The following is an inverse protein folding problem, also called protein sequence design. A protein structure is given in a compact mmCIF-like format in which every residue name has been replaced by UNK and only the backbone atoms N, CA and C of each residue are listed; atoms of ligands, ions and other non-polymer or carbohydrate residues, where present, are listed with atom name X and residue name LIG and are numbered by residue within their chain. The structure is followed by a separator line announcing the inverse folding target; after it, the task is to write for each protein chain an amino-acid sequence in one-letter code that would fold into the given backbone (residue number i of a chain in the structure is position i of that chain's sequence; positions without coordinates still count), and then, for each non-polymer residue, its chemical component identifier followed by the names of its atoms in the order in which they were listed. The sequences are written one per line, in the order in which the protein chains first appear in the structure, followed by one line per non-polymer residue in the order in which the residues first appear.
data_IF_047038270597
#
_entry.id   IF_047038270597
#
_cell.length_a   1.000
_cell.length_b   1.000
_cell.length_c   1.000
_cell.angle_alpha   90.00
_cell.angle_beta   90.00
_cell.angle_gamma   90.00
#
_symmetry.space_group_name_H-M   'P 1'
#
loop_
_entity.id
_entity.type
_entity.pdbx_description
1 polymer ?
#
# COMPACT_ATOMS: atom_id res chain seq x y z
N UNK A 1 9.86 -16.32 13.68
CA UNK A 1 9.44 -16.19 14.98
C UNK A 1 10.14 -14.52 15.11
N UNK A 2 9.16 -13.29 15.56
CA UNK A 2 10.37 -12.49 15.77
C UNK A 2 10.67 -12.15 17.13
N UNK A 3 11.66 -11.74 17.64
CA UNK A 3 12.29 -11.82 18.67
C UNK A 3 12.33 -10.77 20.04
N UNK A 4 10.38 -10.60 19.82
CA UNK A 4 10.11 -9.25 20.88
C UNK A 4 10.69 -9.66 22.27
N UNK A 5 11.46 -8.64 22.52
CA UNK A 5 11.66 -8.39 24.13
C UNK A 5 10.80 -7.80 25.23
N UNK A 6 10.27 -8.22 26.31
CA UNK A 6 9.76 -7.85 27.54
C UNK A 6 10.41 -6.63 27.67
N UNK A 7 9.77 -5.00 27.80
CA UNK A 7 10.80 -4.08 28.19
C UNK A 7 10.71 -2.83 27.06
N UNK A 8 10.91 -3.73 25.71
CA UNK A 8 11.17 -2.67 24.61
C UNK A 8 10.57 -1.89 23.72
N UNK A 9 10.81 -0.82 23.43
CA UNK A 9 10.02 0.15 22.59
C UNK A 9 9.66 -0.66 21.25
N UNK A 10 8.49 -1.41 21.11
CA UNK A 10 8.35 -1.86 19.32
C UNK A 10 7.62 -1.08 18.76
N UNK A 11 8.00 -0.61 17.08
CA UNK A 11 7.36 0.02 16.54
C UNK A 11 7.47 -1.04 15.07
N UNK A 12 6.21 -0.51 14.46
CA UNK A 12 5.72 -1.54 13.07
C UNK A 12 5.62 -0.38 11.95
N UNK A 13 6.51 -0.80 11.11
CA UNK A 13 6.34 -0.32 10.07
C UNK A 13 5.49 -1.35 8.70
N UNK A 14 4.80 -0.63 7.79
CA UNK A 14 4.39 -1.47 6.58
C UNK A 14 4.52 -0.41 5.29
N UNK A 15 5.88 -0.97 4.73
CA UNK A 15 5.91 0.12 3.55
C UNK A 15 5.73 -0.28 2.19
N UNK A 16 4.33 -0.58 1.45
CA UNK A 16 4.29 -0.98 0.23
C UNK A 16 3.84 -2.28 0.61
N UNK A 17 3.03 -2.66 1.50
CA UNK A 17 3.24 -4.37 1.68
C UNK A 17 1.51 -4.45 2.06
N UNK A 18 0.79 -4.15 2.81
CA UNK A 18 -0.29 -4.45 3.21
C UNK A 18 -1.46 -4.88 1.66
N UNK A 19 -1.06 -4.15 0.79
CA UNK A 19 -1.81 -3.94 -0.96
C UNK A 19 -1.60 -5.58 -1.25
N UNK A 20 -0.73 -6.27 -0.90
CA UNK A 20 -0.71 -7.71 -1.49
C UNK A 20 -1.35 -8.82 -0.34
N UNK A 21 -1.77 -8.53 1.07
CA UNK A 21 -2.29 -9.20 1.50
C UNK A 21 -3.61 -9.39 1.24
N UNK A 22 -4.08 -10.54 1.40
CA UNK A 22 -5.89 -11.12 0.49
C UNK A 22 -6.58 -10.40 1.77
N UNK A 23 -7.74 -9.97 0.90
CA UNK A 23 -8.53 -8.62 2.21
C UNK A 23 -9.99 -10.12 1.97
N UNK A 24 -10.96 -9.49 2.69
CA UNK A 24 -12.07 -10.40 2.44
C UNK A 24 -13.01 -10.52 1.42
N UNK A 25 -12.28 -9.92 0.52
CA UNK A 25 -12.87 -10.06 -1.26
C UNK A 25 -12.15 -11.36 -1.73
N UNK A 26 -11.30 -12.00 -1.47
CA UNK A 26 -10.24 -12.94 -1.42
C UNK A 26 -10.24 -13.94 -0.83
N UNK A 27 -10.03 -13.87 0.53
CA UNK A 27 -10.34 -14.46 1.40
C UNK A 27 -10.76 -14.39 2.64
N UNK A 28 -11.81 -15.47 2.76
CA UNK A 28 -13.34 -15.24 4.09
C UNK A 28 -12.82 -15.54 4.98
N UNK A 29 -11.09 -15.56 5.29
CA UNK A 29 -10.75 -15.49 6.68
C UNK A 29 -9.89 -13.71 6.73
N UNK A 30 -9.90 -13.49 5.92
CA UNK A 30 -9.60 -12.11 6.19
C UNK A 30 -8.13 -11.55 6.57
N UNK A 31 -6.70 -12.62 5.70
CA UNK A 31 -5.42 -12.55 6.86
C UNK A 31 -5.24 -11.30 6.34
N UNK A 32 -5.40 -10.02 5.90
CA UNK A 32 -4.89 -8.64 6.01
C UNK A 32 -5.85 -7.72 7.14
N UNK A 33 -6.72 -8.34 7.70
CA UNK A 33 -6.82 -7.72 8.77
C UNK A 33 -6.77 -8.72 10.18
N UNK A 34 -6.72 -9.64 9.94
CA UNK A 34 -5.88 -11.04 10.93
C UNK A 34 -4.79 -10.37 11.20
N UNK A 35 -3.94 -10.11 10.43
CA UNK A 35 -2.06 -9.39 10.29
C UNK A 35 -2.31 -8.28 11.06
N UNK A 36 -3.21 -7.31 10.89
CA UNK A 36 -3.70 -6.09 11.82
C UNK A 36 -3.77 -6.04 13.14
N UNK A 37 -4.91 -7.28 13.50
CA UNK A 37 -4.68 -7.47 14.82
C UNK A 37 -3.78 -8.58 15.19
N UNK A 38 -2.94 -9.39 14.98
CA UNK A 38 -2.31 -9.84 14.93
C UNK A 38 -0.69 -9.10 15.47
N UNK A 39 -0.66 -7.77 14.79
CA UNK A 39 0.37 -6.43 14.99
C UNK A 39 -0.04 -5.79 16.47
N UNK A 40 -1.30 -6.08 16.01
CA UNK A 40 -1.97 -4.81 17.58
C UNK A 40 -1.35 -5.49 18.38
N UNK A 41 -1.92 -6.65 18.78
CA UNK A 41 -1.68 -7.97 20.26
C UNK A 41 -0.12 -8.04 20.43
N UNK A 42 0.83 -7.30 19.54
CA UNK A 42 2.17 -7.32 20.46
C UNK A 42 2.55 -5.75 20.83
N UNK A 43 1.28 -5.00 20.63
CA UNK A 43 1.09 -3.25 21.60
C UNK A 43 2.39 -2.85 21.09
N UNK A 44 2.66 -2.52 19.80
CA UNK A 44 3.31 -1.52 19.59
C UNK A 44 3.51 -0.02 20.00
N UNK A 45 4.67 0.35 20.12
CA UNK A 45 4.09 2.11 20.44
C UNK A 45 3.62 2.83 19.36
N UNK A 46 4.40 2.36 18.22
CA UNK A 46 3.73 3.47 17.22
C UNK A 46 3.57 2.04 15.90
N UNK A 47 2.86 2.45 14.73
CA UNK A 47 2.71 1.45 13.28
C UNK A 47 2.76 2.63 12.78
N UNK A 48 3.43 2.55 11.32
CA UNK A 48 3.75 3.54 9.99
C UNK A 48 3.05 2.63 9.25
N UNK A 49 2.11 2.97 7.92
CA UNK A 49 1.91 2.74 6.92
C UNK A 49 2.19 3.84 5.72
N UNK A 50 2.72 3.10 4.81
CA UNK A 50 2.88 4.21 3.42
C UNK A 50 2.39 2.69 2.47
N UNK A 51 1.25 3.65 1.74
CA UNK A 51 0.92 2.30 0.67
C UNK A 51 0.32 3.39 -0.42
N UNK A 52 -0.15 3.47 -1.56
CA UNK A 52 -0.78 3.54 -2.70
C UNK A 52 -2.15 3.87 -2.67
N UNK A 53 -2.02 5.78 -3.16
CA UNK A 53 -3.58 6.37 -2.78
C UNK A 53 -4.03 5.98 -4.22
N UNK A 54 -4.85 4.45 -4.30
CA UNK A 54 -5.71 4.19 -5.46
C UNK A 54 -6.79 3.26 -5.22
N UNK A 55 -7.80 3.25 -5.77
CA UNK A 55 -8.79 2.32 -5.73
C UNK A 55 -8.78 1.55 -7.07
N UNK A 56 -7.85 0.07 -6.95
CA UNK A 56 -7.72 -0.55 -7.56
C UNK A 56 -8.51 -2.56 -7.06
N UNK A 57 -8.85 -2.61 -5.95
CA UNK A 57 -9.56 -3.19 -5.24
C UNK A 57 -10.87 -3.77 -5.37
N UNK A 58 -11.30 -2.64 -5.16
CA UNK A 58 -12.77 -2.75 -4.63
C UNK A 58 -14.07 -1.93 -5.32
N UNK A 59 -13.38 -1.79 -7.13
CA UNK A 59 -14.38 -1.99 -8.58
C UNK A 59 -14.39 -2.59 -9.25
N UNK A 60 -15.58 -3.22 -9.86
CA UNK A 60 -15.58 -3.61 -11.21
C UNK A 60 -14.15 -3.00 -12.38
N UNK A 61 -14.14 -4.31 -13.33
CA UNK A 61 -12.89 -4.13 -14.17
C UNK A 61 -12.68 -2.85 -14.59
N UNK A 62 -13.66 -1.83 -15.52
CA UNK A 62 -14.12 -1.10 -16.30
C UNK A 62 -13.17 0.02 -15.58
N UNK A 63 -14.33 0.35 -14.01
CA UNK A 63 -13.73 1.31 -13.21
C UNK A 63 -11.67 1.30 -12.85
N UNK A 64 -11.55 0.13 -12.17
CA UNK A 64 -10.68 -0.46 -12.34
C UNK A 64 -9.26 -0.13 -13.31
N UNK A 65 -9.35 -0.32 -14.15
CA UNK A 65 -8.79 0.23 -15.45
C UNK A 65 -8.50 2.05 -15.68
N UNK A 66 -9.48 2.29 -15.65
CA UNK A 66 -9.73 3.62 -15.43
C UNK A 66 -8.82 4.18 -14.76
N UNK A 67 -8.88 3.83 -12.97
CA UNK A 67 -8.11 4.31 -12.33
C UNK A 67 -6.58 3.90 -12.31
N UNK A 68 -6.28 2.54 -12.96
CA UNK A 68 -5.20 2.24 -12.80
C UNK A 68 -4.04 3.19 -14.30
N UNK A 69 -4.98 3.76 -15.12
CA UNK A 69 -4.38 4.49 -16.38
C UNK A 69 -4.44 5.78 -15.68
N UNK A 70 -5.36 6.35 -14.96
CA UNK A 70 -5.10 7.68 -14.32
C UNK A 70 -3.76 7.60 -13.34
N UNK A 71 -3.76 6.66 -12.08
CA UNK A 71 -2.84 6.93 -11.64
C UNK A 71 -1.46 6.40 -11.96
N UNK A 72 -1.28 6.04 -13.06
CA UNK A 72 0.30 5.49 -13.56
C UNK A 72 0.65 6.63 -14.57
N UNK A 73 -0.85 6.97 -15.01
CA UNK A 73 -0.30 8.39 -15.55
C UNK A 73 0.53 9.28 -15.29
N UNK A 74 0.09 9.54 -13.96
CA UNK A 74 0.68 10.61 -12.85
C UNK A 74 1.69 10.29 -12.64
N UNK A 75 2.01 9.34 -12.37
CA UNK A 75 3.48 8.96 -11.74
C UNK A 75 4.82 8.78 -13.00
N UNK A 76 4.43 8.33 -14.19
CA UNK A 76 4.84 8.32 -15.50
C UNK A 76 5.46 10.07 -15.73
N UNK A 77 4.32 10.66 -15.69
CA UNK A 77 4.84 12.06 -15.84
C UNK A 77 5.66 12.45 -15.16
N UNK A 78 5.70 12.41 -13.75
CA UNK A 78 6.03 13.07 -12.47
C UNK A 78 8.07 12.33 -12.89
N UNK A 79 7.91 11.19 -13.22
CA UNK A 79 9.35 10.92 -13.21
C UNK A 79 9.75 11.06 -15.19
N UNK A 80 8.84 11.50 -15.75
CA UNK A 80 9.79 12.20 -16.92
C UNK A 80 10.05 13.88 -16.76
N UNK A 81 9.35 14.24 -16.23
CA UNK A 81 10.13 15.76 -15.14
C UNK A 81 11.18 15.54 -14.77
N UNK A 82 11.26 14.23 -13.79
CA UNK A 82 12.90 14.01 -12.96
C UNK A 82 13.95 13.47 -13.35
N UNK A 83 13.28 12.89 -15.08
CA UNK A 83 14.80 12.40 -15.40
C UNK A 83 14.26 12.22 -16.65
N UNK A 84 15.45 12.13 -17.07
CA UNK A 84 15.66 11.85 -18.68
C UNK A 84 15.47 10.55 -19.39
N UNK A 85 14.80 10.35 -21.01
CA UNK A 85 14.53 9.18 -21.39
C UNK A 85 15.27 8.34 -21.25
N UNK A 86 16.42 8.14 -21.51
CA UNK A 86 17.67 7.34 -21.77
C UNK A 86 18.39 6.85 -20.33
N UNK A 87 18.26 7.64 -19.56
CA UNK A 87 18.14 6.65 -18.08
C UNK A 87 18.40 5.40 -17.16
N UNK A 88 19.29 4.48 -17.19
CA UNK A 88 18.84 3.36 -17.12
C UNK A 88 18.21 3.29 -15.85
N UNK A 89 18.43 4.06 -14.38
CA UNK A 89 17.44 3.62 -13.50
C UNK A 89 15.97 3.90 -14.21
N UNK A 90 15.54 4.81 -15.04
CA UNK A 90 14.33 5.35 -15.39
C UNK A 90 13.58 3.84 -16.02
N UNK A 91 14.31 3.91 -16.56
CA UNK A 91 14.03 2.69 -17.99
C UNK A 91 13.97 0.87 -16.75
N UNK A 92 14.66 1.03 -15.91
CA UNK A 92 13.80 -0.15 -15.05
C UNK A 92 12.69 -0.14 -14.07
N UNK A 93 13.47 1.21 -13.34
CA UNK A 93 11.75 1.39 -12.72
C UNK A 93 10.32 0.97 -13.52
N UNK A 94 10.16 1.76 -14.48
CA UNK A 94 8.93 1.96 -15.69
C UNK A 94 9.20 0.53 -15.54
N UNK A 95 10.05 -0.09 -16.37
CA UNK A 95 9.58 -1.61 -17.00
C UNK A 95 9.36 -2.49 -15.80
N UNK A 96 10.31 -2.52 -14.73
CA UNK A 96 10.52 -3.86 -13.79
C UNK A 96 9.64 -3.43 -12.43
N UNK A 97 9.22 -2.13 -12.29
CA UNK A 97 7.98 -2.15 -11.42
C UNK A 97 7.27 -1.56 -11.51
N UNK A 98 6.89 -0.68 -12.11
CA UNK A 98 5.45 -0.05 -12.74
C UNK A 98 4.95 -0.95 -13.67
N UNK A 99 5.45 -1.48 -14.58
CA UNK A 99 4.97 -2.22 -15.73
C UNK A 99 4.24 -3.84 -15.20
N UNK A 100 5.00 -4.56 -13.99
CA UNK A 100 4.72 -5.41 -13.28
C UNK A 100 3.20 -5.64 -12.45
N UNK A 101 3.33 -3.92 -12.37
CA UNK A 101 1.98 -4.04 -11.02
C UNK A 101 0.87 -3.44 -12.21
N UNK A 102 1.10 -2.94 -12.86
CA UNK A 102 -0.17 -2.52 -13.91
C UNK A 102 -0.55 -3.71 -14.74
N UNK A 103 0.61 -4.56 -15.38
CA UNK A 103 0.04 -6.07 -15.55
C UNK A 103 -0.63 -6.88 -14.13
N UNK A 104 -0.35 -7.08 -13.33
CA UNK A 104 -0.80 -7.52 -12.66
C UNK A 104 -2.63 -7.20 -11.94
N UNK A 105 -2.79 -5.63 -12.15
CA UNK A 105 -4.00 -5.11 -11.89
C UNK A 105 -4.68 -5.38 -12.71
N UNK A 106 -4.50 -5.16 -14.26
CA UNK A 106 -5.52 -5.52 -15.35
C UNK A 106 -5.71 -6.73 -15.95
N UNK A 107 -4.93 -7.79 -16.21
CA UNK A 107 -4.85 -9.16 -16.33
C UNK A 107 -5.37 -10.20 -15.72
N UNK A 108 -5.10 -9.58 -14.05
CA UNK A 108 -5.35 -10.84 -13.23
C UNK A 108 -6.52 -10.71 -12.55
N UNK A 109 -6.97 -11.93 -12.22
CA UNK A 109 -8.27 -11.31 -11.25
C UNK A 109 -7.71 -12.77 -9.83
N UNK A 110 -8.98 -12.54 -9.00
CA UNK A 110 -9.31 -13.13 -8.16
C UNK A 110 -7.92 -13.53 -7.16
N UNK A 111 -7.34 -14.91 -7.09
CA UNK A 111 -6.35 -14.70 -6.11
C UNK A 111 -4.86 -14.66 -6.76
N UNK A 112 -4.87 -14.65 -8.29
CA UNK A 112 -3.75 -14.48 -8.42
C UNK A 112 -3.48 -12.49 -9.05
N UNK A 113 -4.63 -12.08 -8.62
CA UNK A 113 -4.56 -10.09 -8.33
C UNK A 113 -4.22 -9.98 -7.09
N UNK A 114 -2.94 -9.89 -6.95
CA UNK A 114 -2.09 -9.74 -5.47
C UNK A 114 -1.95 -7.93 -5.45
N UNK A 115 -2.28 -7.11 -6.69
CA UNK A 115 -1.92 -5.74 -6.43
C UNK A 115 -3.32 -5.48 -6.31
N UNK A 116 -3.88 -4.84 -5.26
CA UNK A 116 -4.50 -4.39 -4.60
C UNK A 116 -5.05 -3.00 -3.18
N UNK A 117 -4.82 -1.91 -3.72
CA UNK A 117 -5.07 -0.83 -3.51
C UNK A 117 -6.17 -0.42 -2.90
N UNK A 118 -6.01 0.17 -1.47
CA UNK A 118 -7.15 1.02 -1.32
C UNK A 118 -6.73 2.35 -0.83
N UNK A 119 -7.77 3.04 -1.06
CA UNK A 119 -7.81 4.67 -0.40
C UNK A 119 -7.75 4.87 1.00
N UNK A 120 -7.02 5.82 1.56
CA UNK A 120 -6.69 5.99 2.76
C UNK A 120 -7.89 5.88 3.67
N UNK A 121 -8.97 6.01 3.31
CA UNK A 121 -10.20 6.32 3.85
C UNK A 121 -10.50 4.40 4.34
N UNK A 122 -10.49 3.45 3.55
CA UNK A 122 -10.28 1.94 4.07
C UNK A 122 -9.29 1.77 4.60
N UNK A 123 -8.08 2.07 4.53
CA UNK A 123 -6.94 1.91 5.35
C UNK A 123 -7.12 2.15 6.58
N UNK A 124 -7.52 3.62 7.26
CA UNK A 124 -7.94 4.46 8.29
C UNK A 124 -9.16 3.21 9.38
N UNK A 125 -9.73 2.87 8.03
CA UNK A 125 -11.32 1.91 8.95
C UNK A 125 -10.77 0.76 9.02
N UNK A 126 -9.91 0.15 8.66
CA UNK A 126 -8.76 -1.17 8.72
C UNK A 126 -8.43 -1.08 10.02
N UNK A 127 -7.46 -0.15 10.11
CA UNK A 127 -6.87 0.09 11.48
C UNK A 127 -7.56 0.66 12.46
N UNK A 128 -8.56 1.34 12.14
CA UNK A 128 -9.74 1.64 13.52
C UNK A 128 -10.39 0.43 13.84
N UNK A 129 -10.74 -0.52 13.07
CA UNK A 129 -11.15 -1.74 13.87
C UNK A 129 -10.34 -3.06 14.31
N UNK A 130 -8.67 -2.70 13.88
CA UNK A 130 -7.85 -3.78 14.47
C UNK A 130 -7.96 -3.02 15.95
N UNK A 131 -8.28 -1.86 16.51
CA UNK A 131 -8.06 -1.01 17.80
C UNK A 131 -6.98 -0.19 17.69
N UNK A 132 -6.67 0.38 16.52
CA UNK A 132 -5.48 1.72 16.07
C UNK A 132 -5.99 2.49 16.68
N UNK A 133 -5.02 3.81 16.95
CA UNK A 133 -5.80 4.99 16.88
C UNK A 133 -4.86 5.74 16.10
N UNK A 134 -5.43 6.42 15.51
CA UNK A 134 -4.52 7.28 14.34
C UNK A 134 -4.18 8.95 15.21
N UNK A 135 -2.66 9.00 15.06
CA UNK A 135 -1.69 9.56 15.61
C UNK A 135 -1.73 10.60 14.04
N UNK A 136 -1.45 11.75 14.56
CA UNK A 136 -0.86 13.25 14.10
C UNK A 136 0.29 13.13 13.49
N UNK A 137 0.54 13.11 12.19
CA UNK A 137 2.35 13.17 12.08
C UNK A 137 3.26 14.84 12.47
N UNK A 138 4.09 14.84 12.60
CA UNK A 138 4.58 16.17 13.49
C UNK A 138 4.50 16.87 11.78
N UNK A 139 4.35 18.55 12.51
CA UNK A 139 4.08 19.69 11.77
C UNK A 139 5.46 19.56 11.21
N UNK A 140 6.56 19.60 11.49
CA UNK A 140 8.24 19.30 10.86
C UNK A 140 8.16 18.48 9.84
N UNK A 141 7.46 17.50 9.79
CA UNK A 141 7.44 16.29 8.89
C UNK A 141 6.54 16.95 7.46
N UNK A 142 5.46 17.94 8.02
CA UNK A 142 4.37 18.18 6.94
C UNK A 142 5.16 19.46 5.92
N UNK A 143 6.43 20.13 6.39
CA UNK A 143 7.09 21.11 5.67
C UNK A 143 8.15 20.52 4.71
N UNK A 144 8.16 18.95 4.56
CA UNK A 144 9.49 18.57 4.00
C UNK A 144 8.26 18.11 2.40
N UNK A 145 7.15 18.36 1.86
CA UNK A 145 6.42 18.39 0.94
C UNK A 145 5.94 19.04 0.23
N UNK A 146 6.49 20.67 0.58
CA UNK A 146 5.94 21.61 -0.45
C UNK A 146 7.40 22.11 -0.91
#
# INVERSE_FOLDING_TARGET
MLDIRPGEALAVNFSLQLHHTPDEGVDVNNPRDGLLRLVKSLSPKVTTLVEQESNTNTTPFLTRFIETFEYYLAMFESIDVALSRDRKERIDVEQHCLARDIVNIVACEGKERGERHELFGKWKSRFTMAGFRQYPLSSYLLYINK
#
